data_IF_612958091497
#
_entry.id   IF_612958091497
#
_cell.length_a   1.000
_cell.length_b   1.000
_cell.length_c   1.000
_cell.angle_alpha   90.00
_cell.angle_beta   90.00
_cell.angle_gamma   90.00
#
_symmetry.space_group_name_H-M   'P 1'
#
loop_
_entity.id
_entity.type
_entity.pdbx_description
1 polymer ?
#
# COMPACT_ATOMS: atom_id res chain seq x y z
N UNK A 1 7.11 -58.07 -4.86
CA UNK A 1 6.17 -56.86 -5.71
C UNK A 1 5.85 -55.69 -4.64
N UNK A 2 6.58 -55.69 -3.56
CA UNK A 2 5.73 -54.91 -2.91
C UNK A 2 6.41 -53.82 -3.05
N UNK A 3 8.10 -53.22 -3.26
CA UNK A 3 9.16 -51.83 -3.58
C UNK A 3 8.26 -51.11 -4.80
N UNK A 4 7.71 -51.98 -6.03
CA UNK A 4 7.54 -51.63 -6.69
C UNK A 4 6.06 -50.60 -7.10
N UNK A 5 5.36 -50.84 -6.32
CA UNK A 5 4.21 -50.35 -6.02
C UNK A 5 4.16 -48.81 -5.27
N UNK A 6 5.28 -48.95 -3.58
CA UNK A 6 5.56 -47.88 -3.04
C UNK A 6 6.67 -47.18 -3.86
N UNK A 7 6.62 -47.21 -5.21
CA UNK A 7 7.74 -46.26 -5.40
C UNK A 7 6.89 -45.70 -6.61
N UNK A 8 5.72 -46.43 -7.27
CA UNK A 8 5.25 -45.83 -7.79
C UNK A 8 4.20 -44.86 -7.49
N UNK A 9 3.73 -45.46 -6.31
CA UNK A 9 2.71 -44.25 -5.24
C UNK A 9 3.54 -43.14 -4.96
N UNK A 10 4.96 -43.20 -4.97
CA UNK A 10 5.58 -42.19 -3.99
C UNK A 10 5.62 -41.08 -5.63
N UNK A 11 6.15 -41.58 -6.15
CA UNK A 11 6.38 -40.93 -7.76
C UNK A 11 5.04 -40.20 -8.13
N UNK A 12 3.96 -40.96 -8.06
CA UNK A 12 2.08 -40.34 -8.29
C UNK A 12 2.12 -38.98 -7.58
N UNK A 13 2.77 -39.25 -6.03
CA UNK A 13 2.27 -38.04 -5.02
C UNK A 13 2.90 -36.65 -5.23
N UNK A 14 4.56 -37.24 -5.59
CA UNK A 14 4.98 -35.74 -6.11
C UNK A 14 5.03 -35.30 -7.41
N UNK A 15 4.20 -35.92 -8.67
CA UNK A 15 3.92 -35.50 -9.31
C UNK A 15 2.38 -35.04 -9.19
N UNK A 16 1.41 -35.14 -8.65
CA UNK A 16 0.54 -34.66 -8.59
C UNK A 16 0.66 -33.27 -6.91
N UNK A 17 1.64 -33.47 -6.29
CA UNK A 17 2.43 -31.90 -5.39
C UNK A 17 2.85 -31.31 -6.10
N UNK A 18 3.74 -30.95 -7.65
CA UNK A 18 3.84 -30.63 -8.81
C UNK A 18 3.41 -29.83 -9.59
N UNK A 19 2.48 -30.33 -9.56
CA UNK A 19 1.08 -29.48 -10.90
C UNK A 19 0.49 -28.85 -9.76
N UNK A 20 0.18 -29.16 -8.33
CA UNK A 20 -0.73 -28.22 -7.70
C UNK A 20 0.48 -27.00 -7.55
N UNK A 21 1.28 -26.82 -7.39
CA UNK A 21 2.52 -25.71 -7.02
C UNK A 21 2.16 -24.85 -8.33
N UNK A 22 2.43 -25.24 -9.44
CA UNK A 22 2.22 -24.90 -10.74
C UNK A 22 0.97 -23.46 -11.19
N UNK A 23 0.12 -24.15 -10.50
CA UNK A 23 -1.23 -23.08 -10.41
C UNK A 23 -1.10 -21.57 -9.95
N UNK A 24 0.01 -21.33 -9.94
CA UNK A 24 0.02 -19.79 -9.60
C UNK A 24 0.93 -18.63 -10.26
N UNK A 25 -0.05 -18.54 -11.67
CA UNK A 25 0.34 -17.66 -12.64
C UNK A 25 -0.77 -16.72 -12.76
N UNK A 26 -1.05 -15.55 -12.53
CA UNK A 26 -2.01 -14.50 -12.71
C UNK A 26 -3.06 -14.32 -11.85
N UNK A 27 -2.96 -13.76 -10.90
CA UNK A 27 -4.08 -13.62 -9.74
C UNK A 27 -3.43 -11.76 -9.64
N UNK A 28 -4.02 -10.82 -10.25
CA UNK A 28 -3.98 -9.43 -9.72
C UNK A 28 -3.72 -9.15 -8.65
N UNK A 29 -3.24 -8.29 -8.17
CA UNK A 29 -3.04 -8.22 -6.69
C UNK A 29 -3.92 -7.48 -5.95
N UNK A 30 -5.28 -8.13 -6.22
CA UNK A 30 -6.55 -7.51 -5.41
C UNK A 30 -6.29 -7.59 -3.90
N UNK A 31 -5.84 -6.28 -3.13
CA UNK A 31 -6.55 -6.24 -1.30
C UNK A 31 -5.58 -7.27 -0.26
N UNK A 32 -5.80 -8.41 -0.41
CA UNK A 32 -5.36 -9.24 0.63
C UNK A 32 -3.90 -9.71 1.22
N UNK A 33 -2.85 -9.30 -0.06
CA UNK A 33 -1.43 -9.29 0.40
C UNK A 33 -1.03 -8.34 1.47
N UNK A 34 -2.13 -6.80 1.45
CA UNK A 34 -1.59 -6.63 2.94
C UNK A 34 -1.89 -7.11 3.81
N UNK A 35 -3.16 -7.83 3.97
CA UNK A 35 -3.76 -8.31 5.84
C UNK A 35 -2.68 -9.39 6.00
N UNK A 36 -1.60 -9.82 5.06
CA UNK A 36 -0.61 -10.38 5.43
C UNK A 36 0.61 -9.97 6.07
N UNK A 37 0.95 -9.02 5.49
CA UNK A 37 2.05 -7.83 5.84
C UNK A 37 1.54 -7.41 7.35
N UNK A 38 0.49 -6.88 7.51
CA UNK A 38 -0.10 -6.27 9.02
C UNK A 38 0.38 -7.95 10.04
N UNK A 39 -0.11 -9.16 9.94
CA UNK A 39 -0.05 -10.07 10.42
C UNK A 39 1.03 -10.59 10.45
N UNK A 40 2.27 -10.13 9.87
CA UNK A 40 3.74 -10.79 10.00
C UNK A 40 4.37 -9.36 11.00
N UNK A 41 3.92 -8.44 10.86
CA UNK A 41 3.91 -7.18 11.10
C UNK A 41 3.88 -7.08 12.90
N UNK A 42 2.70 -7.63 12.99
CA UNK A 42 2.21 -7.45 14.25
C UNK A 42 2.89 -8.85 15.06
N UNK A 43 3.46 -9.87 14.31
CA UNK A 43 4.33 -11.26 15.30
C UNK A 43 5.69 -10.91 15.23
N UNK A 44 6.40 -10.09 14.29
CA UNK A 44 7.77 -10.27 14.95
C UNK A 44 8.35 -8.32 14.97
N UNK A 45 9.08 -8.07 16.22
CA UNK A 45 9.27 -6.66 16.14
C UNK A 45 10.42 -6.13 15.12
N UNK A 46 9.71 -6.39 14.47
CA UNK A 46 10.65 -5.99 12.73
C UNK A 46 10.92 -3.88 12.98
N UNK A 47 11.78 -3.65 13.10
CA UNK A 47 12.73 -2.37 12.75
C UNK A 47 11.75 -1.17 12.88
N UNK A 48 11.63 0.02 14.03
CA UNK A 48 11.41 1.28 14.00
C UNK A 48 11.52 1.83 12.74
N UNK A 49 11.65 1.36 11.32
CA UNK A 49 11.66 2.05 10.52
C UNK A 49 10.88 1.44 9.03
N UNK A 50 9.24 0.84 9.68
CA UNK A 50 8.68 0.54 8.75
C UNK A 50 7.55 0.98 8.37
N UNK A 51 7.29 1.92 7.19
CA UNK A 51 6.55 2.42 7.09
C UNK A 51 5.25 1.45 6.44
N UNK A 52 3.79 1.84 6.89
CA UNK A 52 2.91 1.82 6.69
C UNK A 52 2.18 2.09 5.07
N UNK A 53 2.04 1.55 4.46
CA UNK A 53 1.45 2.32 2.94
C UNK A 53 0.24 1.71 2.66
N UNK A 54 -0.59 3.44 2.83
CA UNK A 54 -2.33 3.13 2.93
C UNK A 54 -2.78 3.67 1.44
N UNK A 55 -3.24 2.89 0.48
CA UNK A 55 -4.12 3.48 -0.66
C UNK A 55 -5.21 3.61 -0.24
N UNK A 56 -5.37 5.16 -0.77
CA UNK A 56 -6.96 5.88 -0.63
C UNK A 56 -7.69 5.15 -2.11
N UNK A 57 -8.83 6.35 -2.51
CA UNK A 57 -9.20 6.26 -3.22
C UNK A 57 -9.45 7.83 -4.04
N UNK A 58 -8.80 8.36 -4.83
CA UNK A 58 -8.98 9.33 -5.21
C UNK A 58 -10.00 9.83 -6.31
N UNK A 59 -11.33 10.15 -5.75
CA UNK A 59 -12.33 10.46 -6.75
C UNK A 59 -12.09 11.84 -7.61
N UNK A 60 -11.06 12.45 -7.63
CA UNK A 60 -10.32 13.50 -8.38
C UNK A 60 -9.08 14.09 -8.55
N UNK A 61 -8.82 14.76 -9.71
CA UNK A 61 -7.38 15.30 -9.51
C UNK A 61 -7.22 16.30 -7.92
N UNK A 62 -7.73 16.06 -6.64
CA UNK A 62 -7.82 17.29 -6.00
C UNK A 62 -8.12 16.40 -4.60
N UNK A 63 -6.55 16.73 -3.95
CA UNK A 63 -6.87 16.07 -2.31
C UNK A 63 -7.73 17.12 -1.76
N UNK A 64 -7.69 16.39 -0.75
CA UNK A 64 -9.02 17.05 0.41
C UNK A 64 -8.47 18.89 0.73
N UNK A 65 -7.42 18.76 1.22
CA UNK A 65 -6.40 20.29 1.64
C UNK A 65 -4.85 19.74 1.45
N UNK A 66 -3.95 21.10 1.35
CA UNK A 66 -2.59 21.06 1.35
C UNK A 66 -2.56 22.39 1.87
N UNK A 67 -1.90 22.68 3.05
CA UNK A 67 -0.86 23.68 3.39
C UNK A 67 0.46 23.81 2.61
N UNK A 68 1.37 22.99 2.99
CA UNK A 68 2.17 23.01 2.12
C UNK A 68 2.84 22.28 1.01
N UNK A 69 2.50 23.21 -0.18
CA UNK A 69 2.52 22.80 -1.55
C UNK A 69 3.46 23.13 -2.68
N UNK A 70 4.20 22.18 -3.11
CA UNK A 70 5.44 22.26 -3.95
C UNK A 70 5.32 21.90 -5.27
N UNK A 71 5.50 22.49 -6.47
CA UNK A 71 5.39 22.84 -7.94
C UNK A 71 6.73 22.57 -8.59
N UNK A 72 7.01 22.01 -9.52
CA UNK A 72 7.84 22.10 -10.64
C UNK A 72 7.49 23.11 -11.34
N UNK A 73 8.62 23.54 -11.90
CA UNK A 73 8.44 24.57 -13.22
C UNK A 73 8.10 24.54 -14.23
N UNK A 74 7.13 22.86 -14.48
CA UNK A 74 7.01 22.92 -15.62
C UNK A 74 5.52 22.61 -16.55
N UNK A 75 5.27 22.95 -17.57
CA UNK A 75 4.30 22.23 -18.01
C UNK A 75 3.90 20.96 -18.96
N UNK A 76 2.72 20.57 -18.27
CA UNK A 76 1.95 21.05 -17.30
C UNK A 76 3.17 20.79 -15.84
N UNK A 77 2.39 21.58 -14.88
CA UNK A 77 3.24 21.19 -13.31
C UNK A 77 3.09 20.31 -12.65
N UNK A 78 3.68 19.48 -12.04
CA UNK A 78 4.00 18.71 -10.83
C UNK A 78 3.71 19.09 -10.14
N UNK A 79 2.85 19.24 -8.88
CA UNK A 79 2.23 19.02 -7.51
C UNK A 79 2.59 18.26 -6.87
N UNK A 80 3.05 18.51 -5.95
CA UNK A 80 2.93 17.54 -4.64
C UNK A 80 2.62 18.18 -3.09
N UNK A 81 2.09 17.42 -2.19
CA UNK A 81 1.68 18.11 -1.15
C UNK A 81 3.27 17.54 0.06
N UNK A 82 3.08 18.75 0.91
CA UNK A 82 4.22 18.18 2.01
C UNK A 82 3.77 18.33 3.19
N UNK A 83 2.77 18.58 3.56
CA UNK A 83 2.13 18.20 4.83
C UNK A 83 2.45 17.27 5.30
N UNK A 84 2.56 17.31 6.74
CA UNK A 84 2.61 15.82 7.56
C UNK A 84 1.43 15.70 8.57
N UNK A 85 0.65 14.93 8.62
CA UNK A 85 -0.67 15.01 9.73
C UNK A 85 -0.81 13.53 10.33
N UNK A 86 -0.94 13.95 11.72
CA UNK A 86 -1.33 12.42 12.62
C UNK A 86 -2.66 11.93 12.57
N UNK A 87 -3.00 12.23 11.76
CA UNK A 87 -4.91 11.84 11.37
C UNK A 87 -4.99 11.06 10.01
N UNK A 88 -4.92 9.98 10.29
CA UNK A 88 -5.21 8.63 9.09
C UNK A 88 -5.83 8.82 8.16
N UNK A 89 -7.30 9.54 8.80
CA UNK A 89 -8.70 9.79 7.84
C UNK A 89 -8.22 11.02 6.30
N UNK A 90 -7.19 11.57 6.93
CA UNK A 90 -6.17 12.69 5.92
C UNK A 90 -5.91 11.74 4.37
N UNK A 91 -5.59 10.34 4.68
CA UNK A 91 -5.11 9.46 4.06
C UNK A 91 -6.24 9.18 2.73
N UNK A 92 -7.31 9.20 3.46
CA UNK A 92 -8.55 9.05 1.97
C UNK A 92 -8.40 9.69 0.61
N UNK A 93 -8.46 10.80 1.36
CA UNK A 93 -7.87 11.66 -0.27
C UNK A 93 -6.58 11.75 -0.79
N UNK A 94 -6.24 10.30 -0.76
CA UNK A 94 -4.93 10.13 -1.65
C UNK A 94 -4.87 8.72 -2.32
N UNK A 95 -4.13 8.58 -3.64
CA UNK A 95 -3.93 7.38 -3.93
C UNK A 95 -2.15 6.75 -3.34
N UNK A 96 -1.63 7.33 -3.06
CA UNK A 96 -0.50 6.90 -2.04
C UNK A 96 -0.31 7.79 -0.81
N UNK A 97 -0.63 7.11 0.18
CA UNK A 97 0.03 7.78 2.20
C UNK A 97 0.60 6.89 2.13
N UNK A 98 2.08 7.82 2.96
CA UNK A 98 2.78 6.56 3.59
C UNK A 98 2.65 7.28 5.63
N UNK A 99 2.79 6.38 6.33
CA UNK A 99 2.78 6.41 7.36
C UNK A 99 3.71 6.04 8.38
N UNK A 100 4.48 6.58 9.37
CA UNK A 100 5.14 6.07 10.49
C UNK A 100 4.53 5.13 10.90
N UNK A 101 4.77 3.91 12.10
CA UNK A 101 4.36 2.79 13.09
C UNK A 101 4.47 3.98 14.42
N UNK A 102 4.91 5.06 14.34
CA UNK A 102 5.05 5.77 15.99
C UNK A 102 3.89 6.07 16.45
N UNK A 103 3.62 6.45 17.58
CA UNK A 103 2.85 7.52 18.18
C UNK A 103 3.28 8.56 18.18
N UNK A 104 2.11 9.55 18.27
CA UNK A 104 1.40 9.16 17.28
C UNK A 104 2.11 9.08 16.03
N UNK A 105 1.07 8.54 14.67
CA UNK A 105 1.79 8.64 13.38
C UNK A 105 2.27 9.86 12.90
N UNK A 106 3.43 9.33 11.96
CA UNK A 106 3.24 10.81 10.62
C UNK A 106 2.98 10.20 9.21
N UNK A 107 2.07 10.57 8.95
CA UNK A 107 1.45 10.56 7.54
C UNK A 107 1.77 12.36 6.49
N UNK A 108 1.94 11.24 5.31
CA UNK A 108 2.00 11.80 3.75
C UNK A 108 1.91 11.22 3.20
N UNK A 109 0.90 12.03 2.26
CA UNK A 109 0.77 12.01 0.76
C UNK A 109 1.93 12.15 -0.36
N UNK A 110 1.65 11.18 -0.99
CA UNK A 110 2.84 11.43 -2.25
C UNK A 110 2.04 11.04 -3.42
N UNK A 111 0.66 11.69 -3.27
CA UNK A 111 0.60 12.17 -4.84
C UNK A 111 0.71 13.26 -5.49
N UNK A 112 1.01 13.13 -7.21
CA UNK A 112 1.24 14.07 -7.70
C UNK A 112 0.15 14.48 -8.41
N UNK A 113 -0.25 15.64 -8.62
CA UNK A 113 -1.03 16.81 -9.30
C UNK A 113 -0.72 17.82 -9.86
N UNK A 114 -1.91 18.47 -10.86
CA UNK A 114 -1.30 19.17 -11.53
C UNK A 114 -1.26 20.55 -11.17
N UNK A 115 -1.88 20.28 -9.41
CA UNK A 115 -2.76 21.78 -9.11
C UNK A 115 -2.15 21.46 -8.00
N UNK A 116 -2.46 22.68 -6.84
CA UNK A 116 -2.54 22.65 -5.35
C UNK A 116 -3.87 22.40 -4.76
N UNK A 117 -3.98 21.39 -3.78
CA UNK A 117 -5.09 21.76 -3.37
C UNK A 117 -5.54 22.72 -2.46
N UNK A 118 -6.71 23.25 -1.46
CA UNK A 118 -6.70 24.61 -0.95
C UNK A 118 -6.49 24.14 0.58
N UNK A 119 -5.80 25.01 0.97
CA UNK A 119 -5.36 24.84 3.04
C UNK A 119 -6.61 24.39 3.52
N UNK A 120 -6.31 23.66 4.26
CA UNK A 120 -6.49 22.80 5.06
C UNK A 120 -7.36 23.79 6.19
N UNK A 121 -6.27 25.14 6.76
CA UNK A 121 -7.21 25.97 7.31
C UNK A 121 -8.64 26.32 6.71
N UNK A 122 -8.70 26.46 5.99
CA UNK A 122 -9.76 27.54 4.66
C UNK A 122 -11.25 26.17 4.25
N UNK A 123 -10.83 24.83 4.97
CA UNK A 123 -12.11 23.90 4.77
C UNK A 123 -12.20 23.40 6.34
N UNK A 124 -11.70 24.51 7.36
CA UNK A 124 -12.78 23.95 8.87
C UNK A 124 -13.94 24.98 8.53
N UNK A 125 -13.75 25.57 7.61
CA UNK A 125 -15.89 26.49 8.23
C UNK A 125 -16.47 26.32 6.73
N UNK A 126 -16.87 24.97 6.94
CA UNK A 126 -18.56 25.14 6.28
C UNK A 126 -19.05 24.16 7.16
#
# INVERSE_FOLDING_TARGET
MASKKAVVMTVAVLAVLLLALSATVSARPDAHVLDLFDLLSARNHVSDNFVRVVRGKNEGNMMACCDACYCTKSMPPKCMCADIFSDPHRCMGCDLCMCTMSYPPQCKCLDVTDCCSPPCSAVATD
#
